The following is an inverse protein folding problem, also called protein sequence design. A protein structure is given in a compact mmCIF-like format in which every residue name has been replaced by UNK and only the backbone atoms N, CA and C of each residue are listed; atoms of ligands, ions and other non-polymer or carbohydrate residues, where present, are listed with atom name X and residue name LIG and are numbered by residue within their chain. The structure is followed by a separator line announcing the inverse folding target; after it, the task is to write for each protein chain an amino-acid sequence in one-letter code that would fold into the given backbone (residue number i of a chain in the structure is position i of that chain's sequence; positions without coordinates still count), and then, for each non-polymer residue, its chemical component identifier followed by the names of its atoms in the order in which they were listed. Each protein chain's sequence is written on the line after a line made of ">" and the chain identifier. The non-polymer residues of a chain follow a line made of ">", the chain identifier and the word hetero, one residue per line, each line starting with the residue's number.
data_IF_053714176029
#
_entry.id   IF_053714176029
#
_cell.length_a   1.000
_cell.length_b   1.000
_cell.length_c   1.000
_cell.angle_alpha   90.00
_cell.angle_beta   90.00
_cell.angle_gamma   90.00
#
_symmetry.space_group_name_H-M   'P 1'
#
loop_
_entity.id
_entity.type
_entity.pdbx_description
1 polymer ?
#
# COMPACT_ATOMS: atom_id res chain seq x y z
N UNK A 1 -2.61 -4.38 16.40
CA UNK A 1 -1.77 -5.00 15.25
C UNK A 1 -1.36 -3.75 14.60
N UNK A 2 -2.34 -3.20 13.71
CA UNK A 2 -2.03 -2.27 12.45
C UNK A 2 -1.12 -1.34 12.67
N UNK A 3 -1.58 -0.58 13.96
CA UNK A 3 -0.19 0.34 14.54
C UNK A 3 1.17 0.06 14.80
N UNK A 4 1.12 -1.48 15.04
CA UNK A 4 2.86 -1.53 15.22
C UNK A 4 3.10 -2.06 14.05
N UNK A 5 2.76 -2.57 13.36
CA UNK A 5 2.95 -2.86 11.95
C UNK A 5 3.01 -1.88 11.14
N UNK A 6 2.14 -0.52 10.84
CA UNK A 6 2.67 0.91 10.69
C UNK A 6 3.43 1.61 10.87
N UNK A 7 4.40 1.50 12.34
CA UNK A 7 5.47 1.94 12.95
C UNK A 7 6.78 1.10 12.18
N UNK A 8 6.58 -0.21 12.40
CA UNK A 8 8.01 -1.34 11.98
C UNK A 8 7.87 -0.69 10.17
N UNK A 9 6.98 -0.29 9.38
CA UNK A 9 6.85 -0.20 8.09
C UNK A 9 8.31 0.95 8.00
N UNK A 10 7.33 1.86 8.36
CA UNK A 10 7.53 3.56 8.65
C UNK A 10 8.62 3.70 8.89
N UNK A 11 10.21 2.87 9.83
CA UNK A 11 10.84 2.61 10.09
C UNK A 11 12.26 1.59 9.24
N UNK A 12 12.02 1.36 8.33
CA UNK A 12 12.47 0.90 7.44
C UNK A 12 12.46 2.00 5.91
N UNK A 13 13.73 2.86 5.60
CA UNK A 13 13.38 3.66 4.82
C UNK A 13 14.27 3.06 3.55
N UNK A 14 12.24 3.59 2.39
CA UNK A 14 12.50 3.18 1.22
C UNK A 14 11.82 4.56 0.27
N UNK A 15 12.71 5.23 0.33
CA UNK A 15 12.74 6.67 -0.29
C UNK A 15 13.14 6.39 -1.70
N UNK A 16 12.44 6.54 -2.59
CA UNK A 16 11.88 6.01 -4.02
C UNK A 16 12.65 7.86 -4.90
N UNK A 17 13.91 7.74 -5.35
CA UNK A 17 14.31 8.55 -5.68
C UNK A 17 14.36 8.54 -7.23
N UNK A 18 13.96 7.63 -7.96
CA UNK A 18 13.59 7.01 -9.48
C UNK A 18 14.69 7.12 -10.50
N UNK A 19 16.00 7.18 -10.11
CA UNK A 19 17.46 7.25 -10.37
C UNK A 19 17.95 6.28 -10.23
N UNK A 20 17.17 5.12 -9.68
CA UNK A 20 18.32 3.94 -9.08
C UNK A 20 19.10 4.19 -8.05
N UNK A 21 19.02 5.40 -7.13
CA UNK A 21 19.96 5.61 -5.93
C UNK A 21 18.92 5.43 -4.97
N UNK A 22 19.74 5.29 -3.51
CA UNK A 22 18.99 5.28 -2.01
C UNK A 22 18.81 4.12 -2.16
N UNK A 23 17.55 3.95 -1.12
CA UNK A 23 16.90 2.60 -0.38
C UNK A 23 16.48 2.28 -1.02
N UNK A 24 15.65 0.71 -0.71
CA UNK A 24 15.15 0.20 -1.64
C UNK A 24 14.06 -0.62 -0.99
N UNK A 25 13.31 -1.18 -1.68
CA UNK A 25 11.80 -1.75 -1.17
C UNK A 25 12.30 -3.23 -0.29
N UNK A 26 13.33 -3.47 -1.04
CA UNK A 26 13.51 -4.98 -0.76
C UNK A 26 13.60 -5.36 1.01
N UNK A 27 13.96 -4.20 2.18
CA UNK A 27 13.93 -4.57 3.27
C UNK A 27 12.15 -4.39 4.18
N UNK A 28 11.62 -3.81 3.33
CA UNK A 28 9.96 -3.47 3.58
C UNK A 28 9.46 -4.84 2.78
N UNK A 29 9.59 -5.57 2.11
CA UNK A 29 9.24 -6.54 1.42
C UNK A 29 9.27 -7.98 2.11
N UNK A 30 10.91 -7.67 2.51
CA UNK A 30 11.42 -9.10 4.21
C UNK A 30 10.53 -9.20 5.11
N UNK A 31 10.03 -7.46 5.28
CA UNK A 31 9.20 -7.41 6.92
C UNK A 31 7.93 -8.14 6.59
N UNK A 32 7.25 -7.83 5.68
CA UNK A 32 5.77 -8.30 5.32
C UNK A 32 6.25 -9.77 5.00
N UNK A 33 6.92 -10.51 4.15
CA UNK A 33 6.98 -11.75 4.25
C UNK A 33 7.14 -12.24 5.47
N UNK A 34 8.10 -12.03 6.59
CA UNK A 34 8.32 -12.16 7.78
C UNK A 34 6.92 -12.08 9.03
N UNK A 35 6.20 -11.17 9.07
CA UNK A 35 4.56 -10.82 9.37
C UNK A 35 3.82 -12.09 9.07
N UNK A 36 3.94 -12.34 7.73
CA UNK A 36 3.08 -13.27 6.91
C UNK A 36 3.46 -15.15 7.75
N UNK A 37 4.61 -15.31 7.47
CA UNK A 37 5.46 -16.16 7.78
C UNK A 37 4.92 -16.93 9.30
N UNK A 38 4.72 -15.63 10.07
CA UNK A 38 4.46 -16.35 11.57
C UNK A 38 2.98 -16.53 11.86
N UNK A 39 2.25 -16.68 10.54
CA UNK A 39 0.91 -16.65 10.50
C UNK A 39 0.68 -18.04 10.16
N UNK A 40 1.60 -18.81 9.31
CA UNK A 40 1.39 -19.48 8.42
C UNK A 40 1.39 -19.35 6.70
N UNK A 41 1.58 -17.55 6.62
CA UNK A 41 0.93 -17.38 5.09
C UNK A 41 2.17 -17.56 4.24
N UNK A 42 2.93 -18.59 3.13
CA UNK A 42 3.69 -18.55 2.19
C UNK A 42 3.72 -17.64 1.32
N UNK A 43 4.74 -16.83 1.53
CA UNK A 43 4.69 -15.81 0.53
C UNK A 43 6.01 -15.28 -0.51
N UNK A 44 6.10 -15.19 -1.60
CA UNK A 44 7.45 -15.01 -2.42
C UNK A 44 8.06 -13.43 -2.35
N UNK A 45 8.95 -12.91 -2.04
CA UNK A 45 9.42 -11.17 -2.83
C UNK A 45 9.95 -11.45 -4.51
N UNK A 46 9.65 -10.97 -5.06
CA UNK A 46 9.74 -11.10 -6.68
C UNK A 46 10.28 -9.76 -6.74
N UNK A 47 11.46 -9.50 -7.29
CA UNK A 47 12.09 -8.55 -7.88
C UNK A 47 12.02 -8.06 -9.50
N UNK A 48 11.75 -7.14 -10.07
CA UNK A 48 11.91 -7.00 -11.03
C UNK A 48 13.18 -6.44 -11.54
N UNK A 49 13.99 -5.84 -10.81
CA UNK A 49 15.38 -5.22 -10.18
C UNK A 49 15.67 -5.88 -9.27
N UNK A 50 16.83 -5.90 -8.85
CA UNK A 50 17.81 -5.96 -7.29
C UNK A 50 17.21 -4.65 -6.76
N UNK A 51 16.41 -5.12 -5.19
CA UNK A 51 16.17 -3.88 -4.69
C UNK A 51 14.68 -3.61 -5.08
N UNK A 52 14.14 -3.41 -6.22
CA UNK A 52 12.57 -3.69 -6.54
C UNK A 52 11.59 -4.73 -6.15
N UNK A 53 11.46 -4.78 -4.98
CA UNK A 53 11.09 -6.29 -4.36
C UNK A 53 9.11 -5.47 -4.14
N UNK A 54 8.52 -6.18 -4.55
CA UNK A 54 7.27 -6.89 -4.19
C UNK A 54 6.74 -7.89 -3.69
N UNK A 55 5.59 -7.92 -3.18
CA UNK A 55 5.32 -9.51 -2.87
C UNK A 55 3.54 -9.77 -3.23
N UNK A 56 3.21 -10.64 -2.94
CA UNK A 56 1.69 -10.82 -3.75
C UNK A 56 1.42 -11.86 -3.26
N UNK A 57 0.59 -12.37 -2.72
CA UNK A 57 -0.28 -13.00 -1.68
C UNK A 57 -1.51 -13.28 -1.95
N UNK A 58 -2.03 -14.87 -2.86
CA UNK A 58 -3.26 -15.29 -2.89
C UNK A 58 -3.53 -15.97 -1.61
N UNK A 59 -5.16 -15.57 -0.81
CA UNK A 59 -6.04 -16.05 -0.34
C UNK A 59 -7.38 -16.92 -1.10
N UNK A 60 -7.65 -17.90 -1.45
CA UNK A 60 -8.66 -18.54 -2.04
C UNK A 60 -9.90 -18.38 -1.52
N UNK A 61 -11.06 -18.03 -1.90
CA UNK A 61 -12.19 -18.23 -1.41
C UNK A 61 -13.06 -19.13 -1.79
N UNK A 62 -13.87 -18.93 -1.16
CA UNK A 62 -15.41 -20.33 -0.96
C UNK A 62 -16.22 -20.13 -2.20
N UNK A 63 -16.36 -19.39 -3.01
CA UNK A 63 -16.82 -19.41 -4.21
C UNK A 63 -16.22 -19.00 -5.50
N UNK A 64 -15.22 -19.96 -5.81
CA UNK A 64 -14.19 -19.60 -7.21
C UNK A 64 -14.49 -18.92 -8.84
N UNK A 65 -16.62 -19.22 -8.80
CA UNK A 65 -16.85 -18.38 -9.71
C UNK A 65 -17.25 -17.11 -9.44
N UNK A 66 -17.17 -16.13 -8.67
CA UNK A 66 -17.02 -14.75 -8.25
C UNK A 66 -15.47 -14.24 -8.82
N UNK A 67 -15.42 -13.32 -9.64
CA UNK A 67 -14.30 -12.43 -9.71
C UNK A 67 -13.40 -12.76 -8.56
N UNK A 68 -12.20 -12.96 -8.81
CA UNK A 68 -11.45 -12.28 -7.45
C UNK A 68 -11.13 -10.53 -7.15
N UNK A 69 -10.98 -10.40 -6.37
CA UNK A 69 -10.69 -9.13 -6.03
C UNK A 69 -9.21 -9.22 -5.79
N UNK A 70 -8.35 -8.04 -6.15
CA UNK A 70 -7.11 -7.80 -5.67
C UNK A 70 -7.16 -5.78 -5.14
N UNK A 71 -6.10 -6.27 -3.69
CA UNK A 71 -6.54 -5.13 -2.70
C UNK A 71 -4.66 -5.13 -2.50
N UNK A 72 -4.47 -3.34 -3.29
CA UNK A 72 -3.24 -3.27 -3.01
C UNK A 72 -2.38 -2.25 -2.73
N UNK A 73 -1.54 -2.22 -2.38
CA UNK A 73 -0.81 -1.25 -1.86
C UNK A 73 0.62 -0.62 -2.86
N UNK A 74 1.77 -0.15 -2.14
CA UNK A 74 3.30 0.16 -2.47
C UNK A 74 3.56 0.12 -0.96
N UNK A 75 5.16 -0.14 -1.50
CA UNK A 75 6.14 -0.33 -0.10
C UNK A 75 6.58 1.06 -0.43
N UNK A 76 7.07 1.56 -1.50
CA UNK A 76 7.98 3.02 -1.32
C UNK A 76 7.34 3.88 -0.74
N UNK A 77 8.25 5.06 -0.80
CA UNK A 77 7.67 6.38 -0.40
C UNK A 77 8.36 7.40 -1.01
N UNK A 78 7.82 8.74 -1.32
CA UNK A 78 8.64 9.85 -1.72
C UNK A 78 9.75 10.18 -0.32
N UNK A 79 11.05 10.79 -1.03
CA UNK A 79 12.06 10.91 -0.47
C UNK A 79 11.43 12.45 0.56
N UNK A 80 12.50 12.06 1.98
CA UNK A 80 12.21 13.08 2.67
C UNK A 80 13.28 13.90 3.04
N UNK A 81 13.59 15.04 3.13
CA UNK A 81 14.61 15.90 3.87
C UNK A 81 14.20 16.35 5.12
N UNK A 82 14.83 15.44 5.74
CA UNK A 82 14.99 15.64 7.49
C UNK A 82 14.90 17.19 8.17
N UNK A 83 15.67 18.15 7.02
CA UNK A 83 15.93 19.45 7.26
C UNK A 83 13.83 20.08 7.72
N UNK A 84 13.30 19.20 7.01
CA UNK A 84 12.07 20.14 6.39
C UNK A 84 10.83 19.41 7.47
N UNK A 85 11.40 18.45 8.40
CA UNK A 85 10.38 17.51 9.10
C UNK A 85 10.38 18.26 11.03
N UNK A 86 9.81 18.66 11.77
CA UNK A 86 10.00 18.21 13.07
C UNK A 86 9.98 17.25 14.00
N UNK A 87 10.29 15.54 13.33
CA UNK A 87 10.64 14.82 13.86
C UNK A 87 11.66 13.97 12.81
N UNK A 88 12.22 13.37 12.87
CA UNK A 88 12.87 12.33 12.29
C UNK A 88 12.10 11.84 10.96
N UNK A 89 11.68 11.89 9.90
CA UNK A 89 10.83 11.43 9.22
C UNK A 89 11.03 9.94 9.31
N UNK A 90 11.51 8.98 9.45
CA UNK A 90 11.70 7.47 9.99
C UNK A 90 11.86 6.70 10.96
N UNK A 91 11.46 8.42 12.12
CA UNK A 91 11.46 7.25 13.60
C UNK A 91 9.62 6.70 13.93
N UNK A 92 8.81 7.10 13.32
CA UNK A 92 7.59 6.72 13.85
C UNK A 92 7.27 7.14 14.99
N UNK A 93 7.37 8.52 15.33
CA UNK A 93 6.99 8.78 16.60
C UNK A 93 5.62 8.75 17.00
N UNK A 94 5.08 8.45 17.79
CA UNK A 94 3.67 8.59 18.62
C UNK A 94 3.36 9.79 19.48
N UNK A 95 2.85 10.88 18.64
CA UNK A 95 2.49 12.22 20.04
C UNK A 95 1.16 12.54 19.30
N UNK A 96 0.51 12.67 20.31
CA UNK A 96 -0.80 13.57 20.51
C UNK A 96 -1.78 12.43 19.91
N UNK A 97 -1.81 11.88 19.81
CA UNK A 97 -2.39 9.80 19.52
C UNK A 97 -2.77 10.03 17.90
N UNK A 98 -1.31 10.60 17.22
CA UNK A 98 -0.79 10.36 15.85
C UNK A 98 0.63 9.75 15.73
N UNK A 99 0.43 8.78 14.99
CA UNK A 99 1.57 8.40 14.41
C UNK A 99 2.46 9.73 13.02
N UNK A 100 3.74 10.44 13.22
CA UNK A 100 4.23 11.27 12.55
C UNK A 100 5.56 10.72 11.65
N UNK A 101 5.84 10.32 10.70
CA UNK A 101 6.76 9.99 9.48
C UNK A 101 6.20 10.03 8.48
N UNK A 102 7.11 9.89 7.45
CA UNK A 102 6.96 9.49 5.97
C UNK A 102 6.10 7.76 6.24
N UNK A 103 4.90 8.32 4.75
CA UNK A 103 4.59 6.82 4.70
C UNK A 103 3.24 6.61 5.91
N UNK A 104 3.52 7.40 7.04
CA UNK A 104 1.58 7.32 7.43
C UNK A 104 0.59 7.55 7.01
N UNK A 105 0.68 8.24 5.82
CA UNK A 105 -0.65 8.32 5.06
C UNK A 105 -0.20 7.22 4.20
N UNK A 106 0.89 7.92 2.97
CA UNK A 106 1.06 7.20 1.87
C UNK A 106 1.77 6.44 2.17
N UNK A 107 2.56 4.87 1.68
CA UNK A 107 1.00 4.20 2.45
C UNK A 107 1.19 3.49 3.18
N UNK A 108 2.23 2.97 3.79
CA UNK A 108 2.61 1.92 4.97
C UNK A 108 1.73 2.20 5.67
N UNK A 109 0.52 2.67 6.25
CA UNK A 109 -0.45 2.48 6.72
C UNK A 109 -1.64 1.97 6.43
N UNK A 110 -1.98 1.82 5.19
CA UNK A 110 -2.86 0.66 4.57
C UNK A 110 -2.50 -0.19 3.94
N UNK A 111 -0.60 -0.58 3.89
CA UNK A 111 0.16 -1.53 3.82
C UNK A 111 0.12 -2.94 5.47
N UNK A 112 0.24 -1.66 6.38
CA UNK A 112 -0.47 -2.49 7.78
C UNK A 112 -1.45 -2.94 8.39
N UNK A 113 -3.06 -2.13 7.43
CA UNK A 113 -4.16 -2.73 7.31
C UNK A 113 -4.14 -3.87 6.93
N UNK A 114 -3.41 -4.01 5.01
CA UNK A 114 -3.57 -5.11 4.96
C UNK A 114 -3.16 -6.29 5.43
N UNK A 115 -1.63 -6.25 5.94
CA UNK A 115 -1.28 -7.30 6.31
C UNK A 115 -2.01 -7.62 7.79
N UNK A 116 -2.35 -6.83 8.85
CA UNK A 116 -3.14 -7.12 9.76
C UNK A 116 -4.08 -8.11 9.20
N UNK A 117 -4.76 -7.90 8.31
CA UNK A 117 -5.72 -8.64 7.97
C UNK A 117 -5.82 -9.63 7.32
N UNK A 118 -4.85 -9.77 6.37
CA UNK A 118 -4.13 -11.20 6.47
C UNK A 118 -3.92 -12.16 7.46
N UNK A 119 -3.07 -11.23 8.42
CA UNK A 119 -2.72 -12.26 9.59
C UNK A 119 -4.53 -12.74 10.30
N UNK A 120 -5.40 -11.84 10.27
CA UNK A 120 -6.51 -12.09 11.24
C UNK A 120 -7.05 -12.93 10.27
N UNK A 121 -7.09 -13.40 8.96
CA UNK A 121 -7.67 -14.09 8.31
C UNK A 121 -7.07 -15.87 8.25
N UNK A 122 -5.90 -15.82 8.27
CA UNK A 122 -4.83 -16.64 8.94
C UNK A 122 -5.30 -17.02 10.17
N UNK A 123 -5.33 -16.48 11.37
CA UNK A 123 -5.54 -16.90 12.61
C UNK A 123 -7.20 -17.59 13.02
N UNK A 124 -8.18 -16.87 12.07
CA UNK A 124 -9.39 -17.24 12.62
C UNK A 124 -9.41 -18.08 11.30
N UNK A 125 -8.99 -18.70 10.82
CA UNK A 125 -9.53 -19.73 9.35
C UNK A 125 -10.29 -18.77 8.56
N UNK A 126 -10.34 -17.72 8.57
CA UNK A 126 -11.40 -16.92 7.49
C UNK A 126 -11.42 -17.52 6.28
N UNK A 127 -12.85 -18.04 5.49
CA UNK A 127 -12.05 -18.61 4.21
C UNK A 127 -13.15 -17.14 3.42
N UNK A 128 -12.76 -16.43 2.56
CA UNK A 128 -13.70 -15.00 2.39
C UNK A 128 -14.34 -15.48 1.35
N UNK A 129 -15.16 -14.35 0.55
CA UNK A 129 -16.04 -15.04 -0.35
C UNK A 129 -16.03 -15.60 -2.00
N UNK A 130 -15.01 -14.76 -2.12
CA UNK A 130 -14.01 -15.04 -3.07
C UNK A 130 -12.60 -14.59 -2.94
N UNK A 131 -11.61 -15.07 -4.07
CA UNK A 131 -10.51 -14.97 -4.09
C UNK A 131 -9.57 -13.72 -4.31
N UNK A 132 -8.99 -13.28 -2.82
CA UNK A 132 -8.78 -12.03 -2.68
C UNK A 132 -6.90 -12.28 -2.67
N UNK A 133 -6.39 -11.26 -3.72
CA UNK A 133 -4.99 -11.13 -4.49
C UNK A 133 -4.31 -9.86 -3.45
N UNK A 134 -3.25 -10.09 -2.58
CA UNK A 134 -3.25 -8.90 -1.68
C UNK A 134 -1.75 -8.35 -2.63
N UNK A 135 -1.21 -7.41 -2.78
CA UNK A 135 0.19 -7.23 -3.56
C UNK A 135 0.50 -5.55 -2.60
N UNK A 136 2.04 -5.88 -2.30
CA UNK A 136 2.36 -4.84 -1.97
C UNK A 136 3.66 -4.64 -3.14
N UNK A 137 3.08 -3.54 -3.59
CA UNK A 137 3.97 -3.17 -4.55
C UNK A 137 5.32 -2.27 -4.88
N UNK A 138 6.39 -2.67 -5.72
CA UNK A 138 7.18 -1.74 -5.82
C UNK A 138 7.35 -0.22 -6.45
N UNK A 139 7.91 0.50 -5.94
CA UNK A 139 8.15 1.41 -7.62
C UNK A 139 6.69 2.60 -7.63
N UNK A 140 5.72 2.46 -6.91
CA UNK A 140 4.58 3.52 -7.35
C UNK A 140 4.90 4.87 -7.30
N UNK A 141 5.67 5.52 -6.78
CA UNK A 141 5.84 7.23 -6.47
C UNK A 141 6.51 7.53 -7.82
N UNK A 142 7.14 6.24 -8.77
CA UNK A 142 8.13 6.80 -10.13
C UNK A 142 7.32 5.89 -11.27
N UNK A 143 6.43 5.81 -10.72
CA UNK A 143 5.05 5.70 -11.75
C UNK A 143 4.48 4.01 -11.89
N UNK A 144 5.17 3.16 -11.10
CA UNK A 144 4.94 1.67 -11.29
C UNK A 144 5.41 1.27 -12.22
N UNK A 145 6.13 1.30 -12.99
CA UNK A 145 7.15 0.99 -14.01
C UNK A 145 7.74 -0.80 -14.06
N UNK A 146 8.71 -0.30 -12.64
CA UNK A 146 8.96 -1.35 -11.99
C UNK A 146 8.48 -2.30 -10.66
N UNK A 147 7.34 -1.98 -10.43
CA UNK A 147 6.25 -2.83 -9.23
C UNK A 147 5.01 -3.17 -10.33
N UNK A 148 3.77 -2.47 -9.71
CA UNK A 148 2.41 -3.10 -10.97
C UNK A 148 2.89 -3.71 -12.12
N UNK A 149 3.08 -2.65 -12.89
CA UNK A 149 3.15 -2.47 -14.55
C UNK A 149 4.39 -3.99 -14.65
N UNK A 150 5.03 -4.09 -14.71
CA UNK A 150 6.29 -4.48 -14.46
C UNK A 150 5.81 -6.25 -14.27
N UNK A 151 5.18 -6.61 -13.10
CA UNK A 151 4.56 -7.67 -12.53
C UNK A 151 3.26 -8.36 -12.94
N UNK A 152 2.37 -7.28 -14.03
CA UNK A 152 0.84 -7.67 -14.49
C UNK A 152 1.84 -8.16 -16.01
N UNK A 153 3.12 -7.57 -16.56
CA UNK A 153 3.51 -7.79 -17.64
C UNK A 153 3.79 -9.29 -17.90
N UNK A 154 4.89 -9.74 -16.74
CA UNK A 154 5.85 -10.60 -16.60
C UNK A 154 4.86 -11.65 -15.95
N UNK A 155 4.16 -11.57 -14.95
CA UNK A 155 3.78 -12.66 -14.19
C UNK A 155 2.19 -12.30 -14.16
N UNK A 156 1.51 -12.32 -14.99
CA UNK A 156 0.08 -12.20 -15.23
C UNK A 156 -0.72 -13.18 -14.55
N UNK A 157 -0.38 -14.50 -14.21
CA UNK A 157 -1.03 -15.50 -13.52
C UNK A 157 -0.86 -15.27 -12.24
N UNK A 158 -0.45 -14.44 -11.82
CA UNK A 158 -0.67 -13.60 -10.39
C UNK A 158 -1.87 -13.34 -9.77
N UNK A 159 -2.20 -12.92 -11.08
CA UNK A 159 -4.02 -12.22 -11.01
C UNK A 159 -4.94 -12.69 -11.73
N UNK A 160 -4.38 -13.99 -12.48
CA UNK A 160 -5.37 -14.82 -13.07
C UNK A 160 -7.08 -15.00 -11.67
N UNK A 161 -8.23 -14.27 -12.92
CA UNK A 161 -9.40 -14.44 -12.57
C UNK A 161 -10.12 -13.33 -11.71
N UNK A 162 -8.52 -12.33 -11.54
CA UNK A 162 -9.18 -10.91 -10.61
C UNK A 162 -10.57 -9.99 -11.60
N UNK A 163 -11.26 -9.77 -11.36
CA UNK A 163 -12.44 -8.75 -11.74
C UNK A 163 -12.40 -7.47 -11.32
N UNK A 164 -11.29 -7.43 -10.27
CA UNK A 164 -12.08 -5.77 -9.39
C UNK A 164 -10.52 -5.45 -8.54
N UNK A 165 -10.76 -4.50 -8.71
CA UNK A 165 -9.14 -3.60 -7.69
C UNK A 165 -9.69 -2.71 -6.97
N UNK A 166 -9.27 -2.82 -5.43
CA UNK A 166 -8.92 -2.16 -4.42
C UNK A 166 -7.55 -1.30 -3.96
N UNK A 167 -7.92 0.15 -4.49
CA UNK A 167 -6.30 0.88 -3.89
C UNK A 167 -6.48 1.92 -2.83
N UNK A 168 -5.56 2.49 -2.93
CA UNK A 168 -4.96 3.32 -1.60
C UNK A 168 -5.75 4.76 -1.69
N UNK A 169 -6.88 5.30 -2.73
CA UNK A 169 -7.07 6.43 -3.02
C UNK A 169 -8.99 5.90 -2.90
N UNK A 170 -9.11 7.07 -1.87
CA UNK A 170 -11.03 7.00 -0.93
C UNK A 170 -10.49 6.98 0.61
N UNK A 171 -11.90 6.27 0.85
CA UNK A 171 -12.22 6.62 2.54
C UNK A 171 -11.75 8.10 2.92
N UNK A 172 -11.70 9.15 2.30
CA UNK A 172 -11.96 10.43 3.25
C UNK A 172 -13.01 10.32 3.83
N UNK A 173 -13.27 10.59 5.12
CA UNK A 173 -14.53 10.93 5.68
C UNK A 173 -14.75 12.61 5.70
N UNK A 174 -15.79 12.98 5.39
CA UNK A 174 -16.19 14.29 5.58
C UNK A 174 -17.40 14.25 6.68
N UNK A 175 -17.22 15.50 7.25
CA UNK A 175 -18.67 15.98 8.06
C UNK A 175 -19.91 16.66 7.19
N UNK A 176 -20.71 16.31 7.06
CA UNK A 176 -22.10 17.16 6.76
C UNK A 176 -22.72 17.56 7.56
N UNK A 177 -23.11 18.72 7.40
CA UNK A 177 -24.54 19.30 7.88
C UNK A 177 -25.71 18.47 7.77
N UNK A 178 -26.52 18.23 8.65
CA UNK A 178 -27.92 17.37 8.29
C UNK A 178 -28.54 18.73 8.30
N UNK A 179 -29.73 18.75 6.96
CA UNK A 179 -30.53 19.93 6.58
C UNK A 179 -32.04 19.81 7.89
N UNK A 180 -31.75 21.57 7.91
CA UNK A 180 -33.03 21.48 9.25
C UNK A 180 -32.42 20.79 10.81
N UNK A 181 -31.43 20.15 11.08
CA UNK A 181 -31.24 19.97 12.79
C UNK A 181 -29.70 20.74 12.77
N UNK A 182 -29.26 20.93 13.57
CA UNK A 182 -27.52 20.91 14.69
C UNK A 182 -27.22 19.82 14.54
N UNK A 183 -27.75 18.19 13.91
CA UNK A 183 -26.87 17.35 13.58
C UNK A 183 -26.03 17.36 12.28
N UNK A 184 -25.19 16.82 13.03
CA UNK A 184 -23.98 16.39 11.55
C UNK A 184 -23.32 15.02 11.26
N UNK A 185 -23.72 14.38 10.41
CA UNK A 185 -23.34 12.90 9.86
C UNK A 185 -22.06 12.77 9.29
N UNK A 186 -21.23 11.77 9.44
CA UNK A 186 -19.78 11.40 8.55
C UNK A 186 -20.14 10.69 7.12
N UNK A 187 -19.61 11.77 6.21
CA UNK A 187 -19.47 10.40 4.57
C UNK A 187 -18.43 10.12 4.23
N UNK A 188 -18.82 9.04 3.96
CA UNK A 188 -16.89 8.34 3.56
C UNK A 188 -16.80 8.50 1.63
N UNK A 189 -16.15 8.63 1.29
CA UNK A 189 -15.92 9.23 0.07
C UNK A 189 -15.18 7.91 -0.62
N UNK A 190 -15.60 7.42 -1.65
CA UNK A 190 -15.27 6.44 -2.59
C UNK A 190 -15.08 7.29 -3.94
N UNK A 191 -13.44 6.67 -4.47
CA UNK A 191 -13.37 7.45 -5.32
C UNK A 191 -13.28 5.60 -6.54
N UNK A 192 -14.21 6.51 -7.17
CA UNK A 192 -14.63 5.65 -8.52
C UNK A 192 -13.76 5.71 -10.19
N UNK A 193 -13.42 6.70 -10.15
CA UNK A 193 -12.24 6.28 -11.66
C UNK A 193 -11.20 7.73 -11.16
N UNK A 194 -9.73 7.31 -11.77
CA UNK A 194 -9.09 8.21 -12.12
C UNK A 194 -8.96 8.88 -13.21
N UNK A 195 -8.00 9.99 -13.14
CA UNK A 195 -7.85 10.87 -14.52
C UNK A 195 -6.40 10.13 -14.68
N UNK A 196 -5.64 10.53 -16.33
CA UNK A 196 -4.80 9.89 -16.41
C UNK A 196 -3.54 11.43 -15.93
N UNK A 197 -2.35 10.69 -15.30
CA UNK A 197 -1.39 12.00 -15.45
C UNK A 197 -0.53 12.41 -16.12
N UNK A 198 -0.30 13.77 -16.52
CA UNK A 198 0.88 13.92 -17.34
C UNK A 198 1.80 14.99 -16.35
N UNK A 199 3.01 14.51 -16.37
CA UNK A 199 3.80 15.79 -16.11
C UNK A 199 4.63 16.57 -17.27
N UNK A 200 4.51 18.28 -16.92
CA UNK A 200 5.36 18.69 -18.04
C UNK A 200 5.42 19.27 -17.57
N UNK A 201 7.33 19.41 -17.84
CA UNK A 201 8.45 20.56 -17.72
C UNK A 201 8.10 21.67 -19.05
N UNK A 202 7.96 22.68 -18.32
CA UNK A 202 8.10 24.38 -19.49
C UNK A 202 9.26 25.25 -19.24
N UNK A 203 9.67 25.02 -19.79
CA UNK A 203 10.88 25.77 -20.05
C UNK A 203 11.05 27.39 -20.85
N UNK A 204 10.83 28.30 -20.46
CA UNK A 204 11.32 29.60 -21.12
C UNK A 204 12.37 30.33 -21.00
N UNK A 205 12.71 30.77 -21.82
CA UNK A 205 14.27 31.15 -22.18
C UNK A 205 13.98 32.93 -22.69
N UNK A 206 13.87 33.94 -22.19
CA UNK A 206 14.10 35.30 -22.59
C UNK A 206 15.46 35.58 -23.28
#
# INVERSE_FOLDING_TARGET
>A
EAVRITRELMRIDTSNYGDGSGPTERPAAEYVVGELREVGIAATIIESKPGRASVVVRIAGGDRRRGGLVVHGHLDVVPANPADWSVDPFSAVERDGMIWGRGAVDMKSMDAMMLANLRRIAREAIIPPRDLVFAFFADEEQGGVLGADWLVSHHPALFDGCTEAISEVGGYSITLPVAGSNQTRRAYLLQTAEKGLVWVHLRATG
#
